data_IF_479914763731
#
_entry.id   IF_479914763731
#
_cell.length_a   1.000
_cell.length_b   1.000
_cell.length_c   1.000
_cell.angle_alpha   90.00
_cell.angle_beta   90.00
_cell.angle_gamma   90.00
#
_symmetry.space_group_name_H-M   'P 1'
#
loop_
_entity.id
_entity.type
_entity.pdbx_description
1 polymer ?
#
# COMPACT_ATOMS: atom_id res chain seq x y z
N UNK A 1 -16.62 8.62 9.14
CA UNK A 1 -17.56 7.95 8.38
C UNK A 1 -15.76 7.03 7.33
N UNK A 2 -15.90 5.52 7.37
CA UNK A 2 -14.93 4.71 6.71
C UNK A 2 -14.63 5.49 5.32
N UNK A 3 -13.70 5.47 5.25
CA UNK A 3 -13.30 5.59 3.88
C UNK A 3 -13.60 6.67 3.15
N UNK A 4 -14.12 6.59 1.99
CA UNK A 4 -14.11 7.80 0.95
C UNK A 4 -15.76 7.73 0.92
N UNK A 5 -16.75 7.01 1.56
CA UNK A 5 -18.23 7.19 1.68
C UNK A 5 -18.93 8.14 1.69
N UNK A 6 -20.11 8.43 0.89
CA UNK A 6 -20.52 9.93 1.14
C UNK A 6 -22.00 9.47 1.04
N UNK A 7 -21.87 8.86 2.38
CA UNK A 7 -23.76 8.67 2.38
C UNK A 7 -24.45 9.91 4.27
N UNK A 8 -23.83 11.33 3.97
CA UNK A 8 -24.31 12.18 4.87
C UNK A 8 -25.19 12.86 4.10
N UNK A 9 -27.31 13.05 4.73
CA UNK A 9 -27.74 14.23 4.20
C UNK A 9 -27.01 15.48 4.17
N UNK A 10 -27.86 16.48 3.97
CA UNK A 10 -26.48 17.67 4.10
C UNK A 10 -27.66 18.66 4.99
N UNK A 11 -28.00 18.15 5.79
CA UNK A 11 -28.54 19.01 6.67
C UNK A 11 -28.00 19.10 8.19
N UNK A 12 -26.65 18.24 8.47
CA UNK A 12 -25.62 18.02 9.40
C UNK A 12 -24.38 19.04 9.50
N UNK A 13 -24.34 20.46 9.79
CA UNK A 13 -23.14 21.19 10.02
C UNK A 13 -21.94 20.60 10.82
N UNK A 14 -22.04 19.27 11.01
CA UNK A 14 -21.09 18.08 11.91
C UNK A 14 -19.75 18.13 11.47
N UNK A 15 -18.66 17.90 11.96
CA UNK A 15 -17.42 17.98 11.10
C UNK A 15 -17.10 16.34 10.75
N UNK A 16 -17.36 16.57 9.35
CA UNK A 16 -16.95 15.17 8.70
C UNK A 16 -15.65 14.79 8.85
N UNK A 17 -14.74 13.73 9.58
CA UNK A 17 -14.02 12.67 9.62
C UNK A 17 -13.74 11.24 8.90
N UNK A 18 -13.07 11.53 8.63
CA UNK A 18 -12.92 9.77 7.37
C UNK A 18 -11.70 9.02 8.27
N UNK A 19 -12.13 8.14 8.21
CA UNK A 19 -11.42 6.79 9.18
C UNK A 19 -10.82 5.86 7.67
N UNK A 20 -9.09 5.51 8.67
CA UNK A 20 -9.05 4.07 7.25
C UNK A 20 -7.60 3.87 8.08
N UNK A 21 -7.38 2.65 7.65
CA UNK A 21 -6.51 1.71 7.73
C UNK A 21 -5.09 2.80 7.70
N UNK A 22 -4.15 2.40 8.98
CA UNK A 22 -3.01 3.04 8.51
C UNK A 22 -1.82 2.20 7.82
N UNK A 23 -0.31 2.78 7.83
CA UNK A 23 0.58 2.06 7.21
C UNK A 23 1.59 0.96 7.83
N UNK A 24 1.36 1.05 9.05
CA UNK A 24 2.03 -0.16 9.70
C UNK A 24 0.73 -0.89 10.64
N UNK A 25 -0.10 -1.44 9.81
CA UNK A 25 -1.17 -2.17 10.01
C UNK A 25 -0.89 -3.71 10.77
N UNK A 26 -0.97 -4.34 10.09
CA UNK A 26 -0.62 -5.73 10.87
C UNK A 26 -0.40 -7.28 10.61
N UNK A 27 -0.67 -8.28 10.72
CA UNK A 27 0.34 -9.58 10.28
C UNK A 27 -1.49 -10.54 10.04
N UNK A 28 -1.20 -10.30 8.86
CA UNK A 28 -2.19 -10.37 8.28
C UNK A 28 -3.38 -9.37 7.30
N UNK A 29 -4.04 -9.74 6.31
CA UNK A 29 -5.07 -9.37 5.95
C UNK A 29 -6.39 -8.81 6.03
N UNK A 30 -6.60 -7.22 5.88
CA UNK A 30 -7.73 -6.73 6.24
C UNK A 30 -9.15 -7.08 5.78
N UNK A 31 -9.06 -7.94 5.08
CA UNK A 31 -10.30 -8.56 4.17
C UNK A 31 -9.78 -9.82 5.28
N UNK A 32 -9.30 -10.39 5.86
CA UNK A 32 -9.51 -11.50 6.83
C UNK A 32 -9.63 -11.04 8.37
N UNK A 33 -10.32 -9.90 8.79
CA UNK A 33 -10.91 -9.30 9.82
C UNK A 33 -9.45 -8.99 11.10
N UNK A 34 -8.45 -8.85 10.31
CA UNK A 34 -7.34 -8.75 11.09
C UNK A 34 -7.50 -7.71 11.69
N UNK A 35 -7.47 -6.77 12.96
CA UNK A 35 -7.83 -5.68 13.51
C UNK A 35 -5.90 -5.02 12.86
N UNK A 36 -6.10 -3.60 12.67
CA UNK A 36 -5.28 -2.79 12.57
C UNK A 36 -4.59 -2.42 14.31
N UNK A 37 -3.13 -2.21 14.06
CA UNK A 37 -2.26 -1.87 14.59
C UNK A 37 -2.28 0.26 14.56
N UNK A 38 -2.70 0.66 13.35
CA UNK A 38 -2.80 2.25 13.05
C UNK A 38 -3.89 2.17 12.48
N UNK A 39 -4.51 3.41 12.29
CA UNK A 39 -5.52 4.61 11.81
C UNK A 39 -5.06 5.63 11.22
N UNK A 40 -5.78 6.26 10.25
CA UNK A 40 -5.27 7.44 10.05
C UNK A 40 -6.84 8.26 10.03
N UNK A 41 -6.96 9.17 10.80
CA UNK A 41 -8.22 10.16 10.60
C UNK A 41 -8.15 11.30 10.47
N UNK A 42 -8.99 11.94 9.26
CA UNK A 42 -8.58 12.58 7.94
C UNK A 42 -9.61 13.80 8.18
N UNK A 43 -10.05 15.06 7.99
CA UNK A 43 -10.88 15.64 8.33
C UNK A 43 -11.16 16.30 7.27
N UNK A 44 -10.22 17.02 6.34
CA UNK A 44 -10.24 17.34 4.74
C UNK A 44 -10.66 16.64 3.66
N UNK A 45 -9.66 15.28 3.80
CA UNK A 45 -9.77 14.27 2.77
C UNK A 45 -9.89 12.74 2.98
N UNK A 46 -8.80 12.07 2.40
CA UNK A 46 -8.37 11.15 2.33
C UNK A 46 -7.46 10.59 2.08
N UNK A 47 -6.04 10.14 2.72
CA UNK A 47 -4.77 10.01 1.81
C UNK A 47 -4.48 9.39 0.38
N UNK A 48 -5.43 8.67 0.17
CA UNK A 48 -5.67 7.98 -0.85
C UNK A 48 -6.56 8.64 -2.40
N UNK A 49 -7.57 9.57 -1.72
CA UNK A 49 -8.61 10.90 -2.64
C UNK A 49 -7.22 11.50 -3.59
N UNK A 50 -7.13 11.52 -4.21
CA UNK A 50 -6.14 12.75 -4.84
C UNK A 50 -7.11 13.71 -5.23
N UNK A 51 -8.56 13.52 -5.58
CA UNK A 51 -9.50 14.61 -5.93
C UNK A 51 -9.50 15.97 -5.23
N UNK A 52 -9.23 15.96 -3.89
CA UNK A 52 -9.04 17.02 -3.15
C UNK A 52 -7.94 16.96 -2.03
N UNK A 53 -7.71 17.80 -1.58
CA UNK A 53 -6.08 17.73 -0.09
C UNK A 53 -6.91 17.04 0.73
N UNK A 54 -5.87 16.20 1.51
CA UNK A 54 -6.00 15.67 2.81
C UNK A 54 -5.29 16.55 4.05
N UNK A 55 -5.66 15.99 5.19
CA UNK A 55 -4.44 16.03 5.94
C UNK A 55 -2.67 15.86 6.21
N UNK A 56 -3.20 14.27 5.49
CA UNK A 56 -1.32 13.97 5.50
C UNK A 56 -0.97 15.02 3.92
N UNK A 57 -1.59 15.24 3.19
CA UNK A 57 -1.16 16.14 1.98
C UNK A 57 -0.54 17.89 2.68
N UNK A 58 -1.60 18.69 3.34
CA UNK A 58 -1.49 19.55 4.10
C UNK A 58 -0.02 19.11 4.88
N UNK A 59 0.08 17.95 5.95
CA UNK A 59 1.41 18.13 6.59
C UNK A 59 2.90 17.91 5.55
N UNK A 60 2.46 17.26 4.84
CA UNK A 60 3.69 17.44 3.52
C UNK A 60 3.78 18.43 3.11
N UNK A 61 3.29 19.48 2.68
CA UNK A 61 3.49 21.11 2.17
C UNK A 61 4.02 21.69 3.75
N UNK A 62 4.03 21.03 4.85
CA UNK A 62 4.32 21.76 6.17
C UNK A 62 6.11 21.92 5.71
N UNK A 63 6.42 22.59 7.22
CA UNK A 63 7.81 22.35 7.95
C UNK A 63 8.12 21.08 8.42
N UNK A 64 9.31 20.58 8.56
CA UNK A 64 9.88 19.47 9.38
C UNK A 64 10.76 19.24 10.11
N UNK A 65 10.84 19.18 11.76
CA UNK A 65 11.77 19.65 12.67
C UNK A 65 12.95 18.85 12.35
N UNK A 66 14.25 19.13 12.11
CA UNK A 66 14.88 18.22 12.44
C UNK A 66 15.35 16.74 13.62
N UNK A 67 14.86 17.47 14.90
CA UNK A 67 14.46 15.76 15.72
C UNK A 67 13.53 15.08 15.16
N UNK A 68 12.33 15.56 14.28
CA UNK A 68 11.74 14.37 13.80
C UNK A 68 12.14 13.88 12.18
N UNK A 69 12.87 14.54 11.72
CA UNK A 69 13.52 13.88 10.46
C UNK A 69 14.56 12.89 11.05
N UNK A 70 15.23 13.26 11.61
CA UNK A 70 16.38 12.41 12.31
C UNK A 70 15.22 10.86 13.32
N UNK A 71 14.35 10.99 13.88
CA UNK A 71 13.51 10.28 13.95
C UNK A 71 12.68 8.85 13.13
N UNK A 72 12.54 9.89 12.35
CA UNK A 72 11.70 9.21 11.03
C UNK A 72 13.03 8.11 10.14
N UNK A 73 14.32 8.78 10.25
CA UNK A 73 15.26 8.34 9.52
C UNK A 73 15.67 6.82 9.95
N UNK A 74 15.82 7.09 11.47
CA UNK A 74 15.89 5.86 12.80
C UNK A 74 14.75 4.57 12.26
N UNK A 75 12.91 5.60 12.28
CA UNK A 75 11.97 4.54 12.17
C UNK A 75 12.53 3.74 11.07
N UNK A 76 12.24 4.40 10.04
CA UNK A 76 12.71 3.96 8.63
C UNK A 76 13.68 2.28 8.45
N UNK A 77 15.07 2.41 8.91
CA UNK A 77 16.00 2.14 9.18
C UNK A 77 15.90 0.79 9.98
N UNK A 78 14.44 0.75 10.65
CA UNK A 78 14.10 -0.23 11.43
C UNK A 78 13.38 -0.77 10.83
N UNK A 79 12.60 -0.13 10.11
CA UNK A 79 11.44 -0.69 9.31
C UNK A 79 12.36 -1.52 7.77
N UNK A 80 12.96 -1.31 7.70
CA UNK A 80 13.59 -1.90 6.42
C UNK A 80 14.36 -2.87 6.91
N UNK A 81 15.03 -2.61 8.17
CA UNK A 81 15.96 -4.02 8.49
C UNK A 81 14.92 -5.20 9.46
N UNK A 82 14.17 -4.48 9.58
CA UNK A 82 12.84 -5.82 10.18
C UNK A 82 12.13 -6.06 8.84
N UNK A 83 12.44 -6.00 8.22
CA UNK A 83 11.31 -6.38 7.04
C UNK A 83 10.03 -6.29 7.38
N UNK A 84 9.75 -5.01 7.79
CA UNK A 84 8.39 -5.16 7.38
C UNK A 84 7.41 -4.15 6.71
N UNK A 85 6.14 -4.66 6.15
CA UNK A 85 5.19 -4.34 5.30
C UNK A 85 3.77 -3.85 5.94
N UNK A 86 2.85 -3.11 5.14
CA UNK A 86 1.57 -3.35 6.05
C UNK A 86 1.29 -4.63 6.67
N UNK A 87 1.05 -5.49 5.44
CA UNK A 87 0.41 -7.08 6.40
C UNK A 87 1.45 -8.04 6.94
N UNK A 88 2.96 -7.52 6.50
CA UNK A 88 4.16 -8.39 7.20
C UNK A 88 3.71 -10.04 6.95
N UNK A 89 2.54 -10.10 5.69
CA UNK A 89 2.53 -11.46 4.92
C UNK A 89 3.87 -12.31 4.99
N UNK A 90 3.60 -13.55 5.01
CA UNK A 90 4.81 -14.90 4.85
C UNK A 90 4.82 -15.35 3.46
N UNK A 91 5.88 -15.22 2.88
CA UNK A 91 5.78 -15.90 1.27
C UNK A 91 7.31 -16.31 0.75
N UNK A 92 7.32 -16.92 -0.22
CA UNK A 92 8.28 -17.73 -0.63
C UNK A 92 8.90 -16.99 -0.74
N UNK A 93 10.40 -16.89 -0.88
CA UNK A 93 11.37 -15.86 -1.12
C UNK A 93 11.72 -15.81 -2.40
N UNK A 94 11.87 -14.64 -3.26
CA UNK A 94 12.80 -14.74 -4.76
C UNK A 94 13.54 -14.65 -5.36
N UNK A 95 14.25 -14.93 -5.87
CA UNK A 95 15.52 -14.86 -6.75
C UNK A 95 15.55 -14.29 -8.34
N UNK A 96 16.24 -13.11 -8.10
CA UNK A 96 16.37 -12.68 -9.36
C UNK A 96 17.24 -13.39 -10.64
N UNK A 97 16.67 -13.70 -11.62
CA UNK A 97 17.26 -14.33 -13.05
C UNK A 97 18.36 -13.70 -13.12
N UNK A 98 19.51 -14.22 -13.12
CA UNK A 98 20.89 -14.32 -13.74
C UNK A 98 21.04 -13.53 -14.68
N UNK A 99 19.63 -14.19 -15.90
CA UNK A 99 20.03 -13.20 -17.30
C UNK A 99 19.16 -11.89 -17.23
N UNK A 100 18.50 -11.42 -16.60
CA UNK A 100 17.79 -10.50 -16.44
C UNK A 100 18.49 -9.24 -15.61
N UNK A 101 18.85 -8.09 -16.83
CA UNK A 101 19.87 -7.29 -16.57
C UNK A 101 19.11 -6.09 -16.07
N UNK A 102 17.91 -6.05 -16.29
CA UNK A 102 16.70 -4.89 -15.90
C UNK A 102 15.94 -5.59 -15.01
N UNK A 103 15.21 -5.62 -13.86
CA UNK A 103 13.78 -6.16 -13.76
C UNK A 103 13.10 -4.96 -12.86
N UNK A 104 12.18 -5.16 -13.20
CA UNK A 104 10.66 -4.32 -12.88
C UNK A 104 9.71 -5.11 -12.42
N UNK A 105 9.11 -4.58 -11.26
CA UNK A 105 8.05 -5.21 -9.93
C UNK A 105 7.06 -4.22 -10.72
N UNK A 106 5.82 -5.00 -10.75
CA UNK A 106 4.63 -3.97 -11.18
C UNK A 106 3.48 -4.96 -9.84
N UNK A 107 2.97 -4.23 -9.32
CA UNK A 107 2.59 -4.23 -8.15
C UNK A 107 1.11 -4.39 -8.35
N UNK A 108 0.15 -5.53 -9.12
CA UNK A 108 -1.07 -5.51 -9.02
C UNK A 108 -2.06 -5.06 -7.80
N UNK A 109 -3.49 -4.37 -8.39
CA UNK A 109 -4.04 -3.98 -6.90
C UNK A 109 -5.59 -4.34 -7.56
N UNK A 110 -6.15 -4.13 -6.65
CA UNK A 110 -7.91 -4.57 -7.03
C UNK A 110 -8.38 -3.26 -7.24
N UNK A 111 -9.16 -3.68 -8.58
CA UNK A 111 -9.36 -2.43 -9.47
C UNK A 111 -10.15 -1.42 -9.37
N UNK A 112 -11.25 -2.82 -7.80
CA UNK A 112 -12.39 -1.63 -7.74
C UNK A 112 -12.44 -0.85 -6.60
N UNK A 113 -10.98 -0.75 -5.77
CA UNK A 113 -10.48 -0.32 -4.25
C UNK A 113 -10.39 1.27 -4.74
N UNK A 114 -11.09 1.93 -3.44
CA UNK A 114 -11.28 3.59 -3.11
C UNK A 114 -9.81 4.14 -3.85
N UNK A 115 -8.82 3.44 -3.50
CA UNK A 115 -7.51 4.07 -3.98
C UNK A 115 -7.07 4.26 -5.41
N UNK A 116 -7.96 2.81 -6.27
CA UNK A 116 -7.72 3.69 -7.94
C UNK A 116 -8.82 4.20 -8.46
N UNK A 117 -10.09 4.14 -7.63
CA UNK A 117 -10.92 4.86 -7.98
C UNK A 117 -10.92 5.96 -8.10
N UNK A 118 -10.39 6.82 -7.00
CA UNK A 118 -10.08 8.09 -6.91
C UNK A 118 -8.60 8.81 -6.79
N UNK A 119 -7.72 8.08 -6.91
CA UNK A 119 -6.49 7.87 -6.83
C UNK A 119 -5.48 7.60 -8.40
N UNK A 120 -6.27 7.17 -9.46
CA UNK A 120 -5.96 6.58 -10.53
C UNK A 120 -6.36 7.09 -12.11
N UNK A 121 -6.13 8.40 -12.36
CA UNK A 121 -7.01 9.25 -13.34
C UNK A 121 -7.68 8.53 -14.41
N UNK A 122 -6.18 7.86 -15.17
CA UNK A 122 -5.98 7.24 -16.49
C UNK A 122 -5.74 6.00 -16.32
N UNK A 123 -4.74 5.24 -15.80
CA UNK A 123 -4.80 3.95 -15.50
C UNK A 123 -5.03 3.14 -14.52
N UNK A 124 -6.89 2.66 -14.97
CA UNK A 124 -7.19 1.64 -13.83
C UNK A 124 -7.45 0.11 -13.78
N UNK A 125 -6.36 0.01 -14.43
CA UNK A 125 -6.96 -1.72 -14.58
C UNK A 125 -5.46 -2.15 -14.24
N UNK A 126 -5.22 -3.72 -14.18
CA UNK A 126 -3.55 -4.14 -14.26
C UNK A 126 -3.34 -4.26 -15.44
N UNK A 127 -4.26 -4.87 -16.46
CA UNK A 127 -3.78 -5.31 -18.04
C UNK A 127 -3.28 -3.65 -18.56
N UNK A 128 -3.98 -2.75 -18.48
CA UNK A 128 -3.60 -1.33 -18.93
C UNK A 128 -2.29 -0.85 -18.35
N UNK A 129 -2.12 -1.12 -16.92
CA UNK A 129 -0.87 -0.88 -16.23
C UNK A 129 -0.01 -2.12 -16.93
N UNK A 130 0.62 -3.03 -17.10
CA UNK A 130 1.50 -4.13 -17.68
C UNK A 130 1.40 -3.48 -19.12
N UNK A 131 0.45 -3.23 -19.89
CA UNK A 131 0.58 -2.73 -21.35
C UNK A 131 1.68 -1.45 -21.62
N UNK A 132 1.02 -0.68 -20.46
CA UNK A 132 2.04 0.67 -20.31
C UNK A 132 3.68 0.62 -19.58
N UNK A 133 4.03 -0.47 -18.93
CA UNK A 133 4.67 -0.94 -18.98
C UNK A 133 5.65 -1.51 -19.51
N UNK A 134 5.26 -2.36 -19.86
CA UNK A 134 6.13 -3.20 -21.58
C UNK A 134 6.17 -2.13 -22.96
N UNK A 135 5.15 -1.27 -22.83
CA UNK A 135 5.65 -0.96 -24.05
C UNK A 135 6.98 0.34 -23.88
N UNK A 136 7.12 0.61 -22.66
CA UNK A 136 7.67 1.77 -21.91
C UNK A 136 9.81 1.19 -21.39
N UNK A 137 9.49 0.13 -21.52
CA UNK A 137 10.18 -1.04 -21.16
C UNK A 137 10.55 -2.70 -21.87
N UNK A 138 10.66 -2.58 -23.26
CA UNK A 138 10.55 -3.30 -24.30
C UNK A 138 11.27 -4.62 -23.72
N UNK A 139 12.63 -4.54 -23.48
CA UNK A 139 13.75 -4.99 -22.67
C UNK A 139 14.13 -5.45 -21.27
N UNK A 140 12.71 -4.96 -20.58
CA UNK A 140 12.88 -5.27 -19.25
C UNK A 140 12.42 -6.82 -18.92
N UNK A 141 13.16 -7.48 -17.46
CA UNK A 141 12.21 -8.50 -17.13
C UNK A 141 11.51 -8.01 -16.63
N UNK A 142 9.58 -8.19 -16.65
CA UNK A 142 8.63 -7.93 -15.70
C UNK A 142 8.48 -8.72 -14.78
N UNK A 143 8.42 -8.50 -13.75
CA UNK A 143 8.11 -9.52 -12.94
C UNK A 143 6.46 -8.70 -12.12
N UNK A 144 5.85 -9.54 -12.22
CA UNK A 144 4.21 -9.28 -12.04
C UNK A 144 3.10 -9.81 -10.76
N UNK A 145 3.53 -8.96 -9.39
CA UNK A 145 2.48 -9.09 -8.31
C UNK A 145 1.24 -8.95 -8.29
N UNK A 146 0.56 -10.22 -8.16
CA UNK A 146 -0.97 -10.18 -8.19
C UNK A 146 -1.33 -9.86 -6.81
N UNK A 147 -1.98 -9.02 -6.60
CA UNK A 147 -2.73 -8.65 -5.09
C UNK A 147 -3.39 -9.84 -4.23
N UNK A 148 -2.44 -9.63 -3.16
CA UNK A 148 -3.17 -11.04 -1.79
C UNK A 148 -4.34 -11.03 -1.80
N UNK A 149 -5.33 -10.02 -1.73
CA UNK A 149 -6.43 -10.21 -1.64
C UNK A 149 -7.65 -11.05 -2.70
N UNK A 150 -6.83 -10.99 -4.15
CA UNK A 150 -7.36 -11.37 -5.28
C UNK A 150 -6.70 -12.87 -5.00
N UNK A 151 -5.93 -13.01 -4.93
CA UNK A 151 -4.50 -14.40 -4.71
C UNK A 151 -5.29 -15.67 -3.75
N UNK A 152 -6.00 -14.62 -2.74
CA UNK A 152 -7.01 -15.20 -1.58
C UNK A 152 -8.66 -15.46 -1.98
N UNK A 153 -8.71 -15.06 -2.97
CA UNK A 153 -10.19 -15.10 -3.56
C UNK A 153 -10.96 -14.39 -2.82
N UNK A 154 -10.74 -13.51 -2.00
CA UNK A 154 -11.36 -12.12 -1.09
C UNK A 154 -11.97 -11.34 -1.93
N UNK A 155 -11.53 -10.77 -2.74
CA UNK A 155 -12.36 -9.97 -4.26
C UNK A 155 -11.86 -10.72 -5.19
N UNK A 156 -13.23 -9.92 -6.41
CA UNK A 156 -12.75 -10.60 -7.37
C UNK A 156 -11.52 -10.27 -8.57
N UNK A 157 -11.39 -10.80 -9.78
CA UNK A 157 -10.77 -10.72 -10.45
C UNK A 157 -11.38 -10.87 -11.63
N UNK A 158 -11.54 -9.92 -12.62
CA UNK A 158 -12.28 -9.96 -14.04
C UNK A 158 -10.94 -9.88 -14.95
N UNK A 159 -10.04 -10.43 -14.95
CA UNK A 159 -8.43 -10.36 -15.66
C UNK A 159 -8.56 -11.77 -16.40
N UNK A 160 -8.42 -11.57 -17.74
CA UNK A 160 -7.72 -12.06 -19.07
C UNK A 160 -6.13 -12.38 -18.47
N UNK A 161 -6.06 -13.60 -17.96
CA UNK A 161 -5.18 -14.75 -17.68
C UNK A 161 -4.05 -14.75 -18.75
N UNK A 162 -4.45 -14.55 -19.93
CA UNK A 162 -3.64 -15.34 -21.19
C UNK A 162 -3.06 -13.63 -21.47
N UNK A 163 -3.50 -12.61 -21.72
CA UNK A 163 -3.46 -11.50 -21.83
C UNK A 163 -2.12 -10.81 -20.70
N UNK A 164 -2.19 -11.42 -19.59
CA UNK A 164 -1.36 -10.81 -18.61
C UNK A 164 0.12 -11.77 -18.89
N UNK A 165 -0.38 -12.82 -18.96
CA UNK A 165 1.13 -13.77 -19.38
C UNK A 165 1.56 -13.34 -20.85
N UNK A 166 0.89 -12.42 -21.45
CA UNK A 166 2.29 -12.01 -22.57
C UNK A 166 2.84 -10.72 -22.26
N UNK A 167 2.63 -10.19 -21.41
CA UNK A 167 2.73 -8.53 -21.00
C UNK A 167 3.64 -9.19 -19.59
N UNK A 168 4.10 -9.93 -19.14
CA UNK A 168 4.93 -9.94 -18.30
C UNK A 168 6.09 -11.41 -18.56
N UNK A 169 7.61 -11.01 -18.00
CA UNK A 169 8.08 -12.24 -18.00
C UNK A 169 8.00 -13.52 -16.74
N UNK A 170 7.64 -12.90 -15.78
CA UNK A 170 7.22 -13.56 -14.66
C UNK A 170 5.69 -13.06 -13.98
N UNK A 171 5.02 -13.71 -13.47
CA UNK A 171 4.12 -13.97 -12.53
C UNK A 171 4.16 -14.46 -11.49
N UNK A 172 3.87 -13.83 -10.07
CA UNK A 172 3.61 -14.15 -8.31
C UNK A 172 2.81 -13.73 -7.97
N UNK A 173 2.74 -15.16 -6.90
CA UNK A 173 1.23 -15.37 -5.95
C UNK A 173 1.65 -15.21 -4.44
N UNK A 174 2.37 -16.28 -3.98
CA UNK A 174 2.51 -16.01 -2.78
C UNK A 174 4.10 -15.94 -2.45
N UNK A 175 4.47 -14.98 -2.97
CA UNK A 175 5.99 -14.71 -3.08
C UNK A 175 5.64 -13.66 -1.49
N UNK A 176 7.36 -13.33 -0.96
CA UNK A 176 7.31 -12.55 -0.33
C UNK A 176 7.64 -11.05 -0.80
N UNK A 177 7.02 -10.16 -0.55
CA UNK A 177 7.21 -9.21 -1.28
C UNK A 177 8.16 -7.95 -0.96
N UNK A 178 8.36 -8.40 0.09
CA UNK A 178 10.23 -7.32 0.51
C UNK A 178 11.14 -7.92 -0.59
N UNK A 179 11.49 -9.29 -0.52
CA UNK A 179 12.22 -9.92 -1.55
C UNK A 179 12.32 -9.63 -3.14
N UNK A 180 10.86 -9.53 -3.36
CA UNK A 180 10.73 -8.77 -4.88
C UNK A 180 11.21 -7.38 -5.03
N UNK A 181 10.76 -6.51 -3.83
CA UNK A 181 11.26 -5.18 -4.18
C UNK A 181 13.06 -5.34 -3.89
N UNK A 182 13.79 -6.00 -3.08
CA UNK A 182 15.04 -5.88 -3.09
C UNK A 182 15.80 -6.38 -4.23
N UNK A 183 15.31 -7.18 -4.73
CA UNK A 183 15.50 -8.11 -5.78
C UNK A 183 15.35 -7.16 -7.32
N UNK A 184 14.32 -6.35 -7.38
CA UNK A 184 13.78 -5.81 -8.32
C UNK A 184 14.85 -3.99 -8.43
N UNK A 185 15.01 -3.58 -9.38
CA UNK A 185 15.66 -2.06 -9.91
C UNK A 185 14.79 -1.17 -10.01
N UNK A 186 13.32 -1.28 -10.16
CA UNK A 186 12.32 -0.41 -10.55
C UNK A 186 10.81 -0.88 -9.73
N UNK A 187 10.23 -0.18 -9.01
CA UNK A 187 8.58 -0.74 -8.65
C UNK A 187 7.88 0.15 -9.32
N UNK A 188 6.27 -0.48 -10.15
CA UNK A 188 5.76 0.24 -11.22
C UNK A 188 4.61 0.00 -10.66
N UNK A 189 3.96 1.08 -10.13
CA UNK A 189 2.36 1.20 -9.26
C UNK A 189 1.24 2.29 -10.03
N UNK A 190 -0.20 1.82 -9.68
CA UNK A 190 -1.18 3.02 -9.84
C UNK A 190 -0.90 3.67 -8.57
N UNK A 191 -1.35 2.66 -7.34
CA UNK A 191 -1.49 4.02 -6.08
C UNK A 191 -1.07 2.78 -5.22
N UNK A 192 -0.70 1.97 -5.31
CA UNK A 192 0.23 0.32 -4.31
C UNK A 192 0.73 1.74 -3.29
N UNK A 193 0.70 0.94 -1.77
CA UNK A 193 1.84 1.32 -0.88
C UNK A 193 2.53 0.41 -0.97
N UNK A 194 3.10 -0.68 -1.88
CA UNK A 194 4.33 -1.23 -2.31
C UNK A 194 5.15 -0.13 -2.99
N UNK A 195 4.57 1.10 -3.29
CA UNK A 195 5.80 2.06 -4.10
C UNK A 195 6.05 3.07 -2.69
N UNK A 196 5.56 3.20 -1.98
CA UNK A 196 6.15 3.82 -0.32
C UNK A 196 7.27 2.78 0.22
N UNK A 197 6.37 1.59 0.12
CA UNK A 197 7.41 0.34 0.34
C UNK A 197 8.88 0.00 -0.12
N UNK A 198 9.12 0.63 -1.44
CA UNK A 198 9.86 1.03 -1.84
C UNK A 198 11.24 2.11 -1.83
N UNK A 199 10.04 2.93 -1.88
CA UNK A 199 11.04 4.22 -1.63
C UNK A 199 11.57 3.93 -0.55
N UNK A 200 10.84 3.39 1.15
CA UNK A 200 11.96 3.46 1.95
C UNK A 200 12.93 2.34 1.82
N UNK A 201 13.28 1.37 0.80
CA UNK A 201 14.29 0.43 0.27
C UNK A 201 15.69 0.94 -0.61
N UNK A 202 15.11 2.59 -0.79
CA UNK A 202 15.77 3.22 -1.73
C UNK A 202 15.74 2.69 -3.29
N UNK A 203 14.28 2.24 -3.66
CA UNK A 203 14.22 1.83 -4.96
C UNK A 203 13.31 2.91 -5.66
N UNK A 204 13.63 2.84 -6.86
CA UNK A 204 13.05 3.84 -8.21
C UNK A 204 11.61 3.40 -8.26
N UNK A 205 10.90 4.59 -7.81
CA UNK A 205 9.15 4.57 -8.11
C UNK A 205 8.66 5.04 -9.09
N UNK A 206 7.78 4.49 -10.06
CA UNK A 206 7.21 5.00 -11.09
C UNK A 206 6.21 4.77 -11.16
N UNK A 207 4.62 5.94 -10.76
CA UNK A 207 3.93 6.15 -10.44
C UNK A 207 3.13 6.82 -11.42
N UNK A 208 1.59 5.62 -11.70
CA UNK A 208 0.67 5.40 -13.01
C UNK A 208 -0.60 6.29 -12.28
N UNK A 209 -1.01 6.23 -11.08
CA UNK A 209 -1.50 6.84 -10.83
C UNK A 209 -0.86 8.39 -9.53
N UNK A 210 -1.81 8.49 -8.64
CA UNK A 210 -1.20 9.66 -7.81
C UNK A 210 -1.39 9.79 -6.53
N UNK A 211 -0.59 8.14 -5.48
CA UNK A 211 -0.94 8.27 -4.39
C UNK A 211 -0.17 8.92 -3.62
N UNK A 212 0.01 9.01 -2.29
CA UNK A 212 0.13 10.11 -1.82
C UNK A 212 1.76 10.56 -1.91
N UNK A 213 2.87 9.47 -1.81
CA UNK A 213 3.81 9.51 -1.81
C UNK A 213 4.60 10.37 -3.47
N UNK A 214 3.33 10.49 -4.12
CA UNK A 214 4.00 11.08 -5.64
C UNK A 214 3.40 12.67 -5.70
N UNK A 215 4.34 13.21 -6.66
CA UNK A 215 4.26 14.31 -6.66
C UNK A 215 5.10 15.41 -5.65
N UNK A 216 6.33 14.68 -4.85
CA UNK A 216 7.20 15.24 -4.12
C UNK A 216 8.65 15.48 -4.81
N UNK A 217 8.83 14.77 -5.55
CA UNK A 217 10.24 14.79 -6.42
C UNK A 217 11.04 12.91 -5.42
N UNK A 218 10.02 12.30 -5.17
CA UNK A 218 10.51 11.07 -4.81
C UNK A 218 10.39 10.16 -5.70
N UNK A 219 9.96 10.33 -6.62
CA UNK A 219 9.47 9.54 -7.57
C UNK A 219 8.87 9.73 -9.33
N UNK A 220 9.10 9.08 -9.92
CA UNK A 220 8.75 9.76 -11.31
C UNK A 220 7.55 9.77 -11.49
N UNK A 221 6.58 10.81 -11.89
CA UNK A 221 4.72 11.06 -11.84
C UNK A 221 4.82 10.69 -13.53
N UNK A 222 3.76 10.14 -13.96
CA UNK A 222 3.09 9.83 -14.96
C UNK A 222 1.78 10.26 -15.25
N UNK A 223 1.57 10.73 -13.80
CA UNK A 223 -0.16 11.20 -13.92
C UNK A 223 0.08 12.65 -12.47
N UNK A 224 0.76 13.52 -12.79
CA UNK A 224 1.13 14.70 -11.91
C UNK A 224 -0.01 15.34 -11.19
N UNK A 225 0.27 15.99 -10.04
CA UNK A 225 -0.97 16.22 -9.51
C UNK A 225 -0.41 17.72 -9.15
N UNK A 226 -0.87 18.69 -9.97
CA UNK A 226 -0.31 20.23 -9.93
C UNK A 226 -0.30 21.19 -8.69
N UNK A 227 -0.96 20.56 -7.73
CA UNK A 227 -1.18 21.44 -6.00
C UNK A 227 0.28 20.65 -5.62
N UNK A 228 0.77 19.68 -5.62
CA UNK A 228 1.87 18.92 -5.25
C UNK A 228 3.34 19.53 -5.58
N UNK A 229 3.73 20.69 -5.40
CA UNK A 229 4.59 21.46 -6.00
C UNK A 229 5.74 21.53 -5.23
N UNK A 230 6.12 20.96 -4.03
CA UNK A 230 7.27 21.16 -2.97
C UNK A 230 8.10 19.65 -3.34
N UNK A 231 9.35 19.36 -3.34
CA UNK A 231 10.18 18.62 -3.10
C UNK A 231 10.45 18.32 -1.86
N UNK A 232 9.95 17.16 -1.63
CA UNK A 232 10.34 16.85 -0.20
C UNK A 232 11.45 15.93 0.45
N UNK A 233 12.30 15.25 1.15
CA UNK A 233 13.04 14.89 1.42
C UNK A 233 12.46 12.86 2.01
N UNK A 234 12.59 11.94 1.68
CA UNK A 234 12.11 11.01 1.92
C UNK A 234 11.97 10.44 3.60
N UNK A 235 13.11 11.03 4.65
CA UNK A 235 12.61 10.92 5.89
C UNK A 235 11.33 12.15 6.36
N UNK A 236 11.46 13.28 5.28
CA UNK A 236 10.41 14.09 5.82
C UNK A 236 8.99 13.45 5.53
N UNK A 237 8.75 12.68 4.29
CA UNK A 237 7.63 11.71 3.74
C UNK A 237 7.41 10.84 4.84
N UNK A 238 8.95 10.09 5.60
CA UNK A 238 8.30 9.19 6.32
C UNK A 238 7.91 9.75 7.78
N UNK A 239 8.19 10.95 8.00
CA UNK A 239 7.74 12.21 9.23
C UNK A 239 6.09 11.45 9.12
N UNK A 240 5.61 12.16 8.77
CA UNK A 240 4.23 13.00 8.19
C UNK A 240 3.57 11.41 8.04
N UNK A 241 3.95 10.50 7.36
CA UNK A 241 3.14 9.61 7.08
C UNK A 241 3.17 8.67 7.96
N UNK A 242 4.15 8.33 8.85
CA UNK A 242 4.26 7.17 9.23
C UNK A 242 4.33 7.24 11.20
N UNK A 243 4.61 8.95 11.34
CA UNK A 243 4.35 9.35 12.83
C UNK A 243 3.37 10.33 13.53
N UNK A 244 3.63 11.36 11.92
CA UNK A 244 2.44 12.26 12.63
C UNK A 244 0.52 12.09 12.33
N UNK A 245 0.28 11.76 11.31
CA UNK A 245 -0.38 11.55 10.29
C UNK A 245 -1.22 10.02 11.04
N UNK A 246 -1.16 9.06 11.44
CA UNK A 246 -1.72 7.78 11.72
C UNK A 246 -1.51 7.80 13.28
N UNK A 247 -2.50 7.44 13.67
CA UNK A 247 -2.91 6.84 15.45
C UNK A 247 -2.63 5.27 15.48
N UNK A 248 -1.78 5.23 16.47
CA UNK A 248 -1.27 3.92 16.47
C UNK A 248 -2.42 3.49 17.93
N UNK A 249 -2.50 2.05 18.11
CA UNK A 249 -3.18 1.06 19.29
C UNK A 249 -2.71 0.04 19.52
N UNK A 250 -2.19 -0.11 20.65
CA UNK A 250 -1.94 -1.38 21.28
C UNK A 250 -2.74 -2.70 20.40
N UNK A 251 -2.03 -3.68 20.53
CA UNK A 251 -2.77 -5.36 19.85
C UNK A 251 -4.44 -5.21 20.77
N UNK A 252 -4.24 -5.07 21.81
CA UNK A 252 -5.19 -5.73 22.88
C UNK A 252 -6.02 -4.41 23.09
N UNK A 253 -6.02 -3.01 22.24
CA UNK A 253 -7.03 -1.91 22.11
C UNK A 253 -6.61 -0.96 23.33
N UNK A 254 -6.10 -1.28 24.22
CA UNK A 254 -5.89 -0.44 25.91
C UNK A 254 -5.62 0.28 25.91
N UNK A 255 -4.51 1.41 24.97
CA UNK A 255 -3.74 1.79 24.61
C UNK A 255 -3.14 2.55 24.00
N UNK A 256 -3.46 4.11 23.54
CA UNK A 256 -2.15 4.67 22.25
C UNK A 256 -0.88 4.49 22.44
N UNK A 257 -0.18 3.90 21.46
CA UNK A 257 1.21 3.52 21.25
C UNK A 257 1.93 4.31 20.06
N UNK A 258 3.15 4.19 20.28
CA UNK A 258 4.19 4.95 19.29
C UNK A 258 4.55 3.97 18.42
N UNK A 259 4.31 4.59 16.67
CA UNK A 259 4.96 3.60 15.69
C UNK A 259 5.82 2.73 16.15
N UNK A 260 7.14 2.92 16.90
CA UNK A 260 8.30 2.24 17.26
C UNK A 260 7.71 0.95 18.71
N UNK A 261 6.54 1.65 18.80
CA UNK A 261 5.82 0.21 19.85
C UNK A 261 4.95 -0.62 18.76
N UNK A 262 4.43 -0.19 17.98
CA UNK A 262 3.70 -0.58 16.89
C UNK A 262 4.74 -1.85 15.94
N UNK A 263 6.12 -1.33 15.70
CA UNK A 263 6.77 -2.27 15.60
C UNK A 263 7.23 -3.18 16.18
N UNK A 264 7.57 -2.86 17.50
CA UNK A 264 7.62 -4.14 18.61
C UNK A 264 6.60 -5.16 18.82
N UNK A 265 5.23 -4.87 18.79
CA UNK A 265 4.16 -5.44 18.54
C UNK A 265 3.55 -6.34 17.06
N UNK A 266 4.14 -5.71 16.32
CA UNK A 266 3.72 -6.77 14.86
C UNK A 266 5.00 -7.51 15.35
N UNK A 267 6.17 -7.84 16.12
CA UNK A 267 7.13 -8.69 15.75
C UNK A 267 6.61 -9.35 16.47
N UNK A 268 6.31 -9.31 17.97
CA UNK A 268 5.69 -9.99 18.36
C UNK A 268 4.31 -11.23 18.11
N UNK A 269 3.29 -10.33 17.75
CA UNK A 269 2.40 -10.97 16.73
C UNK A 269 3.03 -12.10 15.51
N UNK A 270 3.91 -11.98 15.17
CA UNK A 270 4.65 -12.21 13.55
C UNK A 270 5.09 -13.91 14.19
N UNK A 271 6.17 -13.38 15.22
CA UNK A 271 6.26 -14.58 16.03
C UNK A 271 5.18 -15.86 16.87
N UNK A 272 4.18 -14.84 17.27
CA UNK A 272 3.40 -15.93 17.36
C UNK A 272 2.50 -17.04 17.00
N UNK A 273 2.15 -18.07 17.61
CA UNK A 273 1.78 -19.41 17.59
C UNK A 273 0.56 -19.15 16.49
N UNK A 274 0.13 -19.42 15.31
CA UNK A 274 -1.12 -18.78 14.87
C UNK A 274 -2.50 -20.01 15.28
N UNK A 275 -2.75 -19.48 16.34
CA UNK A 275 -3.83 -20.29 17.17
C UNK A 275 -5.32 -20.04 16.63
N UNK A 276 -5.45 -19.27 15.59
CA UNK A 276 -7.04 -18.97 15.04
C UNK A 276 -6.63 -19.41 13.88
N UNK A 277 -6.25 -20.32 13.13
CA UNK A 277 -5.87 -20.74 11.60
C UNK A 277 -7.15 -21.41 11.52
N UNK A 278 -7.81 -22.17 11.97
CA UNK A 278 -9.07 -23.07 11.94
C UNK A 278 -10.11 -21.78 11.76
N UNK A 279 -10.32 -20.79 12.85
CA UNK A 279 -11.52 -20.02 12.49
C UNK A 279 -11.03 -18.98 11.34
N UNK A 280 -10.19 -18.45 11.11
CA UNK A 280 -9.69 -17.77 10.07
C UNK A 280 -10.10 -18.60 8.64
N UNK A 281 -9.58 -19.85 8.28
CA UNK A 281 -10.25 -20.50 7.42
C UNK A 281 -11.37 -20.52 7.38
N UNK A 282 -12.60 -21.33 8.53
CA UNK A 282 -13.74 -21.35 8.33
C UNK A 282 -14.36 -19.97 7.84
N UNK A 283 -13.69 -18.28 8.31
CA UNK A 283 -14.00 -17.15 7.92
C UNK A 283 -13.97 -16.90 6.58
N UNK A 284 -12.63 -16.93 6.45
CA UNK A 284 -12.40 -17.23 4.69
C UNK A 284 -13.35 -17.83 4.07
N UNK A 285 -14.06 -19.14 3.91
CA UNK A 285 -14.86 -19.70 3.34
C UNK A 285 -15.87 -18.69 3.27
N UNK A 286 -16.35 -18.26 4.55
CA UNK A 286 -17.64 -17.55 4.55
C UNK A 286 -17.61 -16.40 3.83
N UNK A 287 -16.71 -15.59 3.79
CA UNK A 287 -16.35 -14.74 2.82
C UNK A 287 -16.36 -14.71 1.37
N UNK A 288 -15.31 -15.66 0.63
CA UNK A 288 -15.49 -16.63 -0.71
C UNK A 288 -17.34 -16.78 -0.92
N UNK A 289 -17.93 -17.68 -0.24
CA UNK A 289 -19.76 -17.92 -0.55
C UNK A 289 -20.06 -16.34 -1.07
N UNK A 290 -19.97 -15.61 0.07
CA UNK A 290 -20.77 -13.76 -0.21
C UNK A 290 -19.95 -13.18 -0.98
N UNK A 291 -18.82 -13.03 -1.33
CA UNK A 291 -17.84 -12.81 -2.59
C UNK A 291 -18.61 -12.88 -3.75
N UNK A 292 -18.89 -14.29 -4.27
CA UNK A 292 -19.71 -15.45 -5.29
C UNK A 292 -21.16 -15.12 -5.11
N UNK A 293 -21.98 -14.51 -4.46
CA UNK A 293 -23.27 -14.04 -4.05
C UNK A 293 -23.45 -12.83 -4.32
N UNK A 294 -22.79 -11.78 -4.62
CA UNK A 294 -22.97 -10.43 -4.46
C UNK A 294 -22.30 -9.76 -5.77
N UNK A 295 -21.73 -10.74 -6.54
CA UNK A 295 -20.91 -10.16 -7.81
C UNK A 295 -21.63 -11.01 -9.40
N UNK A 296 -23.01 -11.27 -8.83
CA UNK A 296 -23.86 -12.09 -10.11
C UNK A 296 -25.16 -10.42 -10.16
#
# INVERSE_FOLDING_TARGET
>A
TWGASHRLSHSDSNRLIRVEDGFLRSVGLGADLVRPLSWVLDEKGIYFDSRQESDLENLLNGSCPDTLLDRARRLRARIVRDRRTKYNLVGVPWRRPKEARRVILVAGQVETDGSILYGSPTVRTNIDLLTQVRARNPNSYILYKRHPDIVAGLRASEVCEDKIASLCDERVDHVDIVTLIDGSDEVHVMTSLTGFEALMRGKEVVCYGQPFYAGWGLTTDLAPIARRLHKITLDHLVAMALIVYPVYMSADGQRLITPEEALDELTTLALAPNRGAVLKKALRCGLRLRARYHGS
#
